data_IF_735698913720
#
_entry.id   IF_735698913720
#
_cell.length_a   1.000
_cell.length_b   1.000
_cell.length_c   1.000
_cell.angle_alpha   90.00
_cell.angle_beta   90.00
_cell.angle_gamma   90.00
#
_symmetry.space_group_name_H-M   'P 1'
#
loop_
_entity.id
_entity.type
_entity.pdbx_description
1 polymer ?
#
# COMPACT_ATOMS: atom_id res chain seq x y z
N UNK A 1 -14.40 -1.12 -13.73
CA UNK A 1 -14.13 -1.00 -12.48
C UNK A 1 -13.86 0.60 -12.26
N UNK A 2 -15.22 1.42 -11.10
CA UNK A 2 -14.53 2.67 -11.31
C UNK A 2 -14.47 3.14 -9.67
N UNK A 3 -13.20 4.01 -9.39
CA UNK A 3 -12.76 4.20 -8.08
C UNK A 3 -13.90 4.86 -7.22
N UNK A 4 -14.38 5.56 -7.80
CA UNK A 4 -15.89 5.25 -6.70
C UNK A 4 -16.50 4.76 -5.89
N UNK A 5 -16.51 3.31 -7.02
CA UNK A 5 -17.22 2.08 -6.34
C UNK A 5 -16.27 1.75 -4.99
N UNK A 6 -15.23 1.55 -5.11
CA UNK A 6 -14.32 1.31 -4.50
C UNK A 6 -14.15 1.93 -3.06
N UNK A 7 -14.56 3.36 -3.15
CA UNK A 7 -14.31 4.50 -2.04
C UNK A 7 -15.73 3.86 -1.37
N UNK A 8 -16.70 4.09 -1.84
CA UNK A 8 -18.28 3.55 -1.33
C UNK A 8 -17.97 2.54 -1.02
N UNK A 9 -17.57 1.68 -1.44
CA UNK A 9 -17.49 0.28 -0.66
C UNK A 9 -16.76 0.43 0.79
N UNK A 10 -15.28 0.51 0.74
CA UNK A 10 -14.70 0.85 1.87
C UNK A 10 -15.48 1.75 2.84
N UNK A 11 -16.02 2.84 2.76
CA UNK A 11 -16.81 3.63 3.08
C UNK A 11 -17.87 3.04 3.96
N UNK A 12 -18.39 2.41 3.03
CA UNK A 12 -19.54 1.35 4.21
C UNK A 12 -18.94 -0.05 4.58
N UNK A 13 -17.43 0.00 4.80
CA UNK A 13 -16.49 -1.26 6.16
C UNK A 13 -16.53 -2.43 4.95
N UNK A 14 -16.99 -2.25 3.99
CA UNK A 14 -16.70 -3.78 3.19
C UNK A 14 -14.99 -3.80 2.58
N UNK A 15 -14.66 -5.12 2.50
CA UNK A 15 -13.40 -5.73 2.33
C UNK A 15 -13.05 -5.45 1.18
N UNK A 16 -11.79 -4.87 -0.03
CA UNK A 16 -11.86 -4.97 -1.18
C UNK A 16 -11.23 -5.83 -1.56
N UNK A 17 -11.50 -6.31 -2.67
CA UNK A 17 -10.46 -7.59 -3.28
C UNK A 17 -9.02 -7.19 -3.71
N UNK A 18 -8.35 -8.28 -4.16
CA UNK A 18 -6.99 -8.31 -4.52
C UNK A 18 -7.31 -7.13 -6.48
N UNK A 19 -8.18 -7.66 -6.61
CA UNK A 19 -8.23 -6.88 -7.66
C UNK A 19 -8.91 -5.82 -7.69
N UNK A 20 -9.50 -4.87 -6.73
CA UNK A 20 -9.66 -3.53 -6.33
C UNK A 20 -8.59 -2.61 -6.36
N UNK A 21 -7.68 -3.67 -5.80
CA UNK A 21 -6.51 -2.64 -4.66
C UNK A 21 -5.69 -2.91 -6.08
N UNK A 22 -5.45 -3.40 -7.15
CA UNK A 22 -4.05 -4.04 -7.93
C UNK A 22 -5.05 -2.39 -9.10
N UNK A 23 -6.48 -2.44 -8.94
CA UNK A 23 -6.89 -1.51 -10.21
C UNK A 23 -6.27 0.05 -9.57
N UNK A 24 -6.65 0.01 -7.91
CA UNK A 24 -6.10 1.89 -7.29
C UNK A 24 -5.01 1.73 -7.57
N UNK A 25 -3.93 0.80 -7.27
CA UNK A 25 -2.20 1.22 -7.44
C UNK A 25 -1.99 1.44 -9.02
N UNK A 26 -2.58 0.72 -9.35
CA UNK A 26 -2.15 0.92 -11.26
C UNK A 26 -2.54 2.11 -11.51
N UNK A 27 -3.55 2.28 -10.93
CA UNK A 27 -4.49 3.97 -11.34
C UNK A 27 -3.74 5.13 -10.71
N UNK A 28 -3.05 5.23 -9.58
CA UNK A 28 -2.50 5.73 -9.63
C UNK A 28 -0.59 6.12 -9.89
N UNK A 29 -0.24 4.89 -10.17
CA UNK A 29 1.08 4.75 -10.60
C UNK A 29 0.61 5.54 -12.32
N UNK A 30 -0.36 5.14 -13.10
CA UNK A 30 -0.46 5.55 -14.29
C UNK A 30 -0.98 7.20 -14.53
N UNK A 31 -1.58 7.78 -13.18
CA UNK A 31 -2.14 9.22 -13.30
C UNK A 31 -3.19 8.99 -13.85
N UNK A 32 -4.45 7.95 -13.78
CA UNK A 32 -5.61 7.56 -14.52
C UNK A 32 -6.67 7.66 -13.22
N UNK A 33 -6.30 7.84 -12.06
CA UNK A 33 -6.88 8.09 -10.49
C UNK A 33 -6.19 9.35 -10.55
N UNK A 34 -7.14 10.92 -9.94
CA UNK A 34 -6.49 12.00 -9.79
C UNK A 34 -6.39 11.73 -7.91
N UNK A 35 -6.12 12.12 -7.54
CA UNK A 35 -5.45 12.58 -6.15
C UNK A 35 -6.16 13.00 -5.26
N UNK A 36 -7.64 13.32 -5.84
CA UNK A 36 -8.63 13.92 -4.52
C UNK A 36 -9.43 12.61 -4.36
N UNK A 37 -9.55 11.47 -5.51
CA UNK A 37 -9.92 10.12 -5.35
C UNK A 37 -9.07 9.17 -4.20
N UNK A 38 -7.60 9.14 -4.50
CA UNK A 38 -7.13 8.51 -3.59
C UNK A 38 -7.11 9.11 -2.10
N UNK A 39 -7.17 10.33 -2.15
CA UNK A 39 -7.56 10.90 -0.72
C UNK A 39 -8.54 10.30 0.12
N UNK A 40 -9.69 10.42 -0.69
CA UNK A 40 -11.10 10.05 0.08
C UNK A 40 -10.94 8.28 0.20
N UNK A 41 -10.03 7.52 -0.53
CA UNK A 41 -9.87 6.10 0.37
C UNK A 41 -9.06 5.85 1.25
N UNK A 42 -8.13 6.46 1.24
CA UNK A 42 -7.40 6.57 2.28
C UNK A 42 -8.00 6.91 3.82
N UNK A 43 -9.14 8.57 3.32
CA UNK A 43 -9.68 8.70 4.84
C UNK A 43 -10.95 7.40 4.95
N UNK A 44 -11.22 6.78 4.19
CA UNK A 44 -12.12 5.70 4.00
C UNK A 44 -11.48 4.53 5.05
N UNK A 45 -9.94 4.10 4.68
CA UNK A 45 -9.07 2.93 4.98
C UNK A 45 -9.01 3.35 6.40
N UNK A 46 -8.88 4.50 6.68
CA UNK A 46 -8.44 5.60 7.72
C UNK A 46 -9.53 5.50 9.35
N UNK A 47 -10.57 5.38 8.44
CA UNK A 47 -11.85 5.22 9.83
C UNK A 47 -12.68 3.98 9.69
N UNK A 48 -12.15 3.20 8.68
CA UNK A 48 -12.69 1.22 8.69
C UNK A 48 -12.07 0.24 8.99
N UNK A 49 -10.76 0.83 8.64
CA UNK A 49 -9.73 -0.04 8.46
C UNK A 49 -9.15 -1.43 7.27
N UNK A 50 -8.82 -2.37 7.16
CA UNK A 50 -8.35 -3.08 6.37
C UNK A 50 -8.32 -3.80 7.24
N UNK A 51 -8.65 -5.56 6.53
CA UNK A 51 -8.32 -6.67 7.41
C UNK A 51 -6.50 -7.13 6.59
N UNK A 52 -6.20 -8.26 7.48
CA UNK A 52 -4.75 -8.62 6.98
C UNK A 52 -4.82 -9.03 5.86
N UNK A 53 -6.08 -9.92 4.43
CA UNK A 53 -5.77 -10.25 3.17
C UNK A 53 -5.49 -8.61 2.59
N UNK A 54 -6.37 -7.46 2.89
CA UNK A 54 -6.66 -6.32 2.08
C UNK A 54 -5.03 -5.65 2.20
N UNK A 55 -4.60 -5.74 3.33
CA UNK A 55 -3.05 -5.22 3.80
C UNK A 55 -2.18 -5.33 2.53
N UNK A 56 -2.37 -7.21 3.02
CA UNK A 56 -1.34 -8.11 2.01
C UNK A 56 -1.48 -7.53 0.62
N UNK A 57 -2.29 -7.21 0.10
CA UNK A 57 -2.64 -7.17 -1.30
C UNK A 57 -1.99 -5.96 -1.69
N UNK A 58 -2.41 -4.77 -0.53
CA UNK A 58 -2.23 -3.29 -1.10
C UNK A 58 -0.46 -2.94 -1.05
N UNK A 59 0.27 -3.96 0.16
CA UNK A 59 1.92 -3.93 0.11
C UNK A 59 2.24 -4.84 -1.16
N UNK A 60 1.34 -5.65 -1.58
CA UNK A 60 2.16 -6.71 -2.67
C UNK A 60 2.04 -5.75 -3.88
N UNK A 61 0.54 -4.93 -4.22
CA UNK A 61 0.44 -4.15 -5.28
C UNK A 61 1.72 -3.23 -5.45
N UNK A 62 1.88 -2.29 -4.03
CA UNK A 62 2.90 -1.14 -3.77
C UNK A 62 4.07 -1.47 -4.47
N UNK A 63 4.44 -2.90 -3.68
CA UNK A 63 6.01 -3.69 -4.22
C UNK A 63 6.20 -3.62 -5.69
N UNK A 64 4.82 -4.24 -6.31
CA UNK A 64 5.29 -4.74 -8.11
C UNK A 64 4.80 -3.08 -8.64
N UNK A 65 4.56 -2.24 -8.01
CA UNK A 65 4.61 -0.67 -8.64
C UNK A 65 5.88 -0.40 -9.26
N UNK A 66 7.00 -0.87 -8.50
CA UNK A 66 8.21 -0.12 -9.33
C UNK A 66 9.09 -1.23 -9.45
N UNK A 67 10.63 -0.75 -9.18
CA UNK A 67 11.87 -1.40 -9.06
C UNK A 67 11.68 -2.40 -8.09
N UNK A 68 12.03 -4.19 -8.42
CA UNK A 68 12.13 -5.13 -7.50
C UNK A 68 14.00 -5.36 -7.29
N UNK A 69 14.21 -4.94 -5.99
CA UNK A 69 15.70 -5.39 -5.81
C UNK A 69 15.82 -6.80 -6.06
N UNK A 70 16.85 -7.14 -6.45
CA UNK A 70 17.28 -8.36 -6.46
C UNK A 70 18.71 -8.87 -5.84
N UNK A 71 18.53 -8.87 -4.88
CA UNK A 71 20.13 -9.47 -3.93
C UNK A 71 21.05 -10.71 -3.92
N UNK A 72 20.33 -11.42 -4.62
CA UNK A 72 20.99 -13.40 -5.13
C UNK A 72 22.16 -13.34 -5.09
N UNK A 73 22.64 -12.05 -5.59
CA UNK A 73 24.20 -12.43 -6.15
C UNK A 73 24.89 -11.87 -5.33
N UNK A 74 24.42 -11.46 -3.95
CA UNK A 74 25.08 -10.99 -2.33
C UNK A 74 24.90 -12.30 -1.17
N UNK A 75 26.57 -12.85 -1.16
CA UNK A 75 26.66 -14.48 -0.56
C UNK A 75 25.98 -13.89 0.86
N UNK A 76 24.99 -14.94 1.54
CA UNK A 76 24.58 -14.95 2.78
C UNK A 76 22.92 -14.56 2.96
N UNK A 77 22.61 -14.30 4.17
CA UNK A 77 21.10 -13.98 4.61
C UNK A 77 21.39 -12.55 4.97
N UNK A 78 20.28 -11.73 3.73
CA UNK A 78 20.23 -10.33 3.85
C UNK A 78 19.28 -9.48 4.95
N UNK A 79 19.35 -8.84 5.79
CA UNK A 79 18.69 -8.71 6.99
C UNK A 79 18.67 -6.96 6.88
N UNK A 80 17.46 -6.41 7.43
CA UNK A 80 16.78 -5.18 6.96
C UNK A 80 16.10 -4.73 8.43
N UNK A 81 16.40 -3.56 8.64
CA UNK A 81 15.70 -2.80 9.70
C UNK A 81 15.23 -1.91 9.33
N UNK A 82 13.72 -1.43 10.21
CA UNK A 82 13.13 -0.49 9.78
C UNK A 82 12.59 0.12 11.08
N UNK A 83 12.07 1.49 11.36
CA UNK A 83 11.63 2.15 12.22
C UNK A 83 10.53 2.72 11.56
N UNK A 84 8.84 2.65 12.60
CA UNK A 84 7.68 3.13 12.24
C UNK A 84 7.97 4.74 12.80
N UNK A 85 9.08 5.16 13.44
CA UNK A 85 9.61 6.84 13.87
C UNK A 85 9.55 6.67 15.31
N UNK A 86 10.24 7.59 15.95
CA UNK A 86 10.50 8.27 17.07
C UNK A 86 11.38 9.40 17.57
N UNK A 87 11.26 10.50 18.42
CA UNK A 87 12.28 11.61 18.25
C UNK A 87 13.68 11.35 19.09
N UNK A 88 14.88 11.19 18.13
CA UNK A 88 15.77 11.09 18.32
C UNK A 88 15.96 9.15 19.18
N UNK A 89 15.43 8.39 17.46
CA UNK A 89 15.81 7.12 17.12
C UNK A 89 16.96 7.17 15.94
N UNK A 90 18.53 6.95 16.70
CA UNK A 90 19.53 6.89 16.23
C UNK A 90 19.76 5.41 15.55
N UNK A 91 18.93 4.41 15.85
CA UNK A 91 19.26 2.81 15.94
C UNK A 91 19.76 2.70 14.30
N UNK A 92 19.25 2.80 13.62
CA UNK A 92 19.57 2.81 12.08
C UNK A 92 21.20 3.04 11.99
N UNK A 93 21.35 4.45 12.61
CA UNK A 93 22.87 4.84 12.44
C UNK A 93 24.21 4.02 13.03
N UNK A 94 23.51 3.50 14.10
CA UNK A 94 24.88 2.45 15.31
C UNK A 94 24.79 1.25 15.01
#
# INVERSE_FOLDING_TARGET
MRIVEIIEKKRDGHALSEQEINFWIDGIKNKTIPDYQTSALLMAITLNGMDLEETTYLTTAMVNSGDVVDLSSIEGVKVDKHSTGGVGDKTSII
#
